data_IF_611919041345
#
_entry.id   IF_611919041345
#
_cell.length_a   1.000
_cell.length_b   1.000
_cell.length_c   1.000
_cell.angle_alpha   90.00
_cell.angle_beta   90.00
_cell.angle_gamma   90.00
#
_symmetry.space_group_name_H-M   'P 1'
#
loop_
_entity.id
_entity.type
_entity.pdbx_description
1 polymer ?
#
# COMPACT_ATOMS: atom_id res chain seq x y z
N UNK A 1 4.48 -11.61 -7.24
CA UNK A 1 4.64 -11.80 -5.45
C UNK A 1 6.10 -11.19 -5.42
N UNK A 2 6.59 -10.90 -3.83
CA UNK A 2 7.60 -10.53 -3.47
C UNK A 2 8.07 -11.95 -2.88
N UNK A 3 9.66 -11.91 -2.80
CA UNK A 3 10.38 -12.54 -2.88
C UNK A 3 10.88 -13.30 -1.13
N UNK A 4 10.18 -12.43 -0.58
CA UNK A 4 10.40 -12.17 0.77
C UNK A 4 9.75 -13.50 1.51
N UNK A 5 11.16 -14.24 1.97
CA UNK A 5 11.06 -14.97 3.13
C UNK A 5 10.83 -15.59 4.25
N UNK A 6 10.32 -15.96 5.39
CA UNK A 6 10.07 -15.92 6.92
C UNK A 6 10.32 -13.81 7.40
N UNK A 7 9.96 -13.17 6.25
CA UNK A 7 9.57 -11.64 7.07
C UNK A 7 8.15 -11.25 7.33
N UNK A 8 8.82 -11.44 8.75
CA UNK A 8 7.10 -10.58 9.55
C UNK A 8 6.32 -9.16 9.31
N UNK A 9 5.04 -8.70 9.07
CA UNK A 9 4.96 -8.10 8.86
C UNK A 9 5.37 -7.43 10.13
N UNK A 10 5.95 -5.57 9.50
CA UNK A 10 6.35 -4.71 10.82
C UNK A 10 7.52 -4.85 11.22
N UNK A 11 8.49 -6.04 11.10
CA UNK A 11 10.11 -6.09 11.37
C UNK A 11 10.77 -5.87 10.62
N UNK A 12 10.57 -4.91 9.68
CA UNK A 12 11.49 -3.85 8.73
C UNK A 12 12.89 -4.56 8.50
N UNK A 13 12.83 -5.98 8.80
CA UNK A 13 13.90 -6.98 8.14
C UNK A 13 14.17 -6.81 6.95
N UNK A 14 12.95 -6.61 5.05
CA UNK A 14 13.24 -6.25 4.22
C UNK A 14 13.64 -5.04 3.56
N UNK A 15 13.33 -4.10 4.34
CA UNK A 15 13.83 -2.27 4.21
C UNK A 15 15.44 -2.41 4.07
N UNK A 16 15.76 -1.35 2.70
CA UNK A 16 16.96 -0.42 2.42
C UNK A 16 16.70 0.74 2.31
N UNK A 17 17.94 1.45 3.35
CA UNK A 17 17.90 3.05 3.30
C UNK A 17 17.63 3.81 1.77
N UNK A 18 16.92 4.36 1.31
CA UNK A 18 17.20 5.42 0.40
C UNK A 18 17.39 7.00 0.58
N UNK A 19 18.42 7.31 -0.58
CA UNK A 19 18.16 9.02 -0.37
C UNK A 19 17.37 9.42 -1.24
N UNK A 20 16.49 10.38 -1.25
CA UNK A 20 15.79 11.36 -2.33
C UNK A 20 15.98 12.49 -2.08
N UNK A 21 16.41 12.87 -3.39
CA UNK A 21 16.56 14.16 -3.57
C UNK A 21 15.64 14.99 -2.92
N UNK A 22 13.95 14.80 -3.62
CA UNK A 22 13.09 15.44 -3.19
C UNK A 22 12.45 15.64 -1.95
N UNK A 23 13.21 14.60 -1.02
CA UNK A 23 12.42 14.17 0.80
C UNK A 23 13.62 15.25 1.45
N UNK A 24 15.02 15.27 0.54
CA UNK A 24 16.41 16.10 1.57
C UNK A 24 16.29 15.56 2.65
N UNK A 25 16.08 13.76 2.73
CA UNK A 25 16.54 13.14 3.73
C UNK A 25 16.20 11.47 3.28
N UNK A 26 16.71 10.99 4.11
CA UNK A 26 17.30 9.41 4.13
C UNK A 26 15.41 8.36 4.56
N UNK A 27 14.96 7.61 3.69
CA UNK A 27 13.76 7.08 3.82
C UNK A 27 14.33 5.17 4.06
N UNK A 28 13.25 4.32 4.73
CA UNK A 28 13.39 3.10 4.54
C UNK A 28 12.15 2.55 3.73
N UNK A 29 12.62 1.94 3.07
CA UNK A 29 11.53 1.19 2.04
C UNK A 29 12.03 -0.38 1.85
N UNK A 30 10.82 -1.04 1.63
CA UNK A 30 10.71 -2.62 1.68
C UNK A 30 11.83 -2.97 0.41
N UNK A 31 12.69 -3.18 0.07
CA UNK A 31 13.66 -3.87 -1.09
C UNK A 31 12.89 -4.25 -2.15
N UNK A 32 11.54 -5.13 -1.76
CA UNK A 32 10.52 -5.46 -3.36
C UNK A 32 9.92 -4.33 -3.84
N UNK A 33 9.95 -2.93 -3.02
CA UNK A 33 8.88 -2.18 -3.96
C UNK A 33 9.68 -0.75 -3.73
N UNK A 34 10.88 -0.65 -3.61
CA UNK A 34 12.17 0.21 -3.76
C UNK A 34 12.00 1.08 -4.98
N UNK A 35 12.30 0.61 -6.10
CA UNK A 35 12.62 1.24 -7.37
C UNK A 35 11.01 2.00 -7.75
N UNK A 36 9.98 1.38 -7.28
CA UNK A 36 8.75 1.95 -7.93
C UNK A 36 8.54 3.13 -6.65
N UNK A 37 8.84 3.03 -5.74
CA UNK A 37 9.05 4.74 -4.53
C UNK A 37 9.77 5.21 -5.08
N UNK A 38 10.99 5.18 -5.66
CA UNK A 38 12.10 6.21 -5.95
C UNK A 38 11.58 6.36 -7.28
N UNK A 39 10.28 5.97 -8.39
CA UNK A 39 9.93 6.20 -9.84
C UNK A 39 8.78 7.68 -9.03
N UNK A 40 8.22 7.26 -8.01
CA UNK A 40 6.70 7.80 -7.74
C UNK A 40 7.60 9.21 -7.08
N UNK A 41 8.20 9.10 -6.02
CA UNK A 41 9.58 10.31 -5.69
C UNK A 41 9.54 11.10 -6.54
N UNK A 42 10.55 10.47 -7.57
CA UNK A 42 10.97 11.33 -8.97
C UNK A 42 10.25 12.27 -9.81
N UNK A 43 8.64 11.74 -9.58
CA UNK A 43 7.52 12.14 -10.00
C UNK A 43 6.74 12.98 -9.79
N UNK A 44 7.25 13.37 -8.20
CA UNK A 44 6.99 14.54 -7.52
C UNK A 44 5.99 13.79 -6.61
N UNK A 45 5.21 12.57 -6.54
CA UNK A 45 4.48 11.93 -6.02
C UNK A 45 5.06 12.35 -3.75
N UNK A 46 4.23 12.58 -3.23
CA UNK A 46 4.79 12.22 -1.71
C UNK A 46 4.18 11.16 -1.15
N UNK A 47 5.24 10.36 -1.20
CA UNK A 47 4.79 9.10 -0.24
C UNK A 47 5.01 9.04 1.29
N UNK A 48 3.93 8.71 1.99
CA UNK A 48 4.22 8.27 3.33
C UNK A 48 4.11 7.59 3.68
N UNK A 49 4.32 6.19 3.62
CA UNK A 49 4.52 4.98 4.03
C UNK A 49 4.23 4.02 2.82
N UNK A 50 4.98 2.98 2.93
CA UNK A 50 4.86 1.62 1.78
C UNK A 50 5.01 0.58 2.24
N UNK A 51 4.49 -0.79 1.86
CA UNK A 51 5.04 -2.56 1.93
C UNK A 51 4.62 -3.18 1.31
N UNK A 52 5.69 -3.85 0.60
CA UNK A 52 5.43 -4.92 -0.24
C UNK A 52 4.59 -6.28 -0.17
N UNK A 53 4.33 -6.09 1.25
CA UNK A 53 2.87 -7.03 1.74
C UNK A 53 3.66 -8.41 2.45
N UNK A 54 4.50 -8.39 1.97
CA UNK A 54 5.31 -9.86 2.57
C UNK A 54 4.70 -10.99 2.37
N UNK A 55 4.28 -11.49 0.79
CA UNK A 55 3.42 -12.17 1.03
C UNK A 55 2.10 -12.81 2.11
N UNK A 56 1.95 -11.55 2.97
CA UNK A 56 0.59 -11.61 3.93
C UNK A 56 -0.37 -11.05 4.28
N UNK A 57 -0.41 -9.60 3.67
CA UNK A 57 -1.10 -8.76 2.83
C UNK A 57 -1.06 -7.81 1.86
N UNK A 58 -1.82 -7.24 1.41
CA UNK A 58 -2.18 -6.53 0.44
C UNK A 58 -0.52 -5.19 0.07
N UNK A 59 0.29 -5.56 -0.60
CA UNK A 59 1.10 -4.84 -1.27
C UNK A 59 0.73 -2.82 -1.37
N UNK A 60 1.51 -2.14 -0.89
CA UNK A 60 0.78 -1.17 -1.24
C UNK A 60 1.51 0.35 -0.59
N UNK A 61 1.19 1.37 -1.33
CA UNK A 61 1.76 2.91 -1.26
C UNK A 61 0.74 3.42 -1.10
N UNK A 62 1.16 4.53 0.38
CA UNK A 62 0.24 5.27 1.21
C UNK A 62 1.48 6.76 0.40
N UNK A 63 0.33 7.59 0.40
CA UNK A 63 0.82 8.97 -0.71
C UNK A 63 -0.01 10.14 0.18
N UNK A 64 0.67 11.47 0.39
CA UNK A 64 -0.22 12.39 0.61
C UNK A 64 -1.28 12.83 0.54
N UNK A 65 -2.61 13.46 0.47
CA UNK A 65 -3.74 13.38 -0.08
C UNK A 65 -3.27 14.46 -1.38
N UNK A 66 -2.65 15.32 -1.54
CA UNK A 66 -2.33 16.40 -2.59
C UNK A 66 -1.47 15.10 -3.52
N UNK A 67 -1.08 14.18 -3.45
CA UNK A 67 -0.48 13.35 -4.15
C UNK A 67 -1.58 12.60 -5.03
N UNK A 68 -2.71 12.30 -4.16
CA UNK A 68 -3.98 11.55 -4.70
C UNK A 68 -3.72 11.46 -6.57
N UNK A 69 -3.99 12.92 -7.27
CA UNK A 69 -4.36 12.90 -8.46
C UNK A 69 -3.49 12.47 -9.62
N UNK A 70 -2.47 12.52 -8.85
CA UNK A 70 -1.02 12.46 -9.60
C UNK A 70 -1.04 10.82 -9.54
N UNK A 71 -1.38 10.23 -8.34
CA UNK A 71 -1.25 8.47 -8.87
C UNK A 71 -2.10 8.18 -9.24
N UNK A 72 -3.34 9.02 -9.83
CA UNK A 72 -4.88 8.44 -10.09
C UNK A 72 -4.58 9.01 -11.50
N UNK A 73 -3.58 9.50 -12.22
CA UNK A 73 -3.03 9.84 -13.14
C UNK A 73 -2.12 9.13 -14.04
N UNK A 74 -1.46 8.99 -13.02
CA UNK A 74 -0.47 7.46 -13.51
C UNK A 74 -1.00 6.19 -13.16
N UNK A 75 -2.22 6.08 -13.16
CA UNK A 75 -2.76 4.76 -13.32
C UNK A 75 -2.68 3.88 -12.27
N UNK A 76 -2.58 4.24 -10.91
CA UNK A 76 -2.76 3.58 -9.84
C UNK A 76 -4.11 3.13 -9.16
N UNK A 77 -4.27 2.47 -8.49
CA UNK A 77 -5.94 1.87 -8.22
C UNK A 77 -5.35 2.11 -6.54
N UNK A 78 -6.58 2.66 -6.14
CA UNK A 78 -7.20 2.22 -4.71
C UNK A 78 -7.05 1.01 -4.16
N UNK A 79 -6.75 0.79 -3.00
CA UNK A 79 -7.12 -0.10 -2.23
C UNK A 79 -8.29 0.45 -0.63
N UNK A 80 -8.86 -0.04 -0.40
CA UNK A 80 -9.81 0.26 0.83
C UNK A 80 -9.44 -0.60 2.26
N UNK A 81 -8.41 0.62 3.05
CA UNK A 81 -8.22 -0.16 4.23
C UNK A 81 -9.00 -0.03 5.60
N UNK A 82 -9.94 -1.05 5.61
CA UNK A 82 -11.31 -0.73 6.95
C UNK A 82 -10.24 -0.07 8.17
N UNK A 83 -8.98 0.09 8.68
CA UNK A 83 -8.66 0.72 9.74
C UNK A 83 -7.96 2.19 9.44
N UNK A 84 -8.37 2.64 8.50
CA UNK A 84 -8.53 4.43 8.59
C UNK A 84 -9.90 4.52 8.23
N UNK A 85 -9.95 5.84 9.19
CA UNK A 85 -11.49 6.00 8.95
C UNK A 85 -11.93 7.11 7.77
N UNK A 86 -13.39 6.94 7.62
CA UNK A 86 -13.81 7.59 6.29
C UNK A 86 -13.30 8.80 6.51
N UNK A 87 -12.79 9.35 4.81
CA UNK A 87 -12.66 10.97 4.82
C UNK A 87 -11.52 11.03 3.90
N UNK A 88 -10.73 12.50 4.54
CA UNK A 88 -9.43 12.46 3.14
C UNK A 88 -8.35 11.56 3.36
N UNK A 89 -8.17 10.49 3.94
CA UNK A 89 -7.53 9.96 4.42
C UNK A 89 -7.48 8.34 3.87
N UNK A 90 -9.05 8.43 3.89
CA UNK A 90 -9.42 6.84 3.55
C UNK A 90 -9.05 6.61 1.65
N UNK A 91 -8.35 7.42 0.93
CA UNK A 91 -8.26 7.44 -0.56
C UNK A 91 -6.37 7.28 -0.53
N UNK A 92 -5.66 7.86 0.64
CA UNK A 92 -4.21 7.28 0.55
C UNK A 92 -3.66 5.96 0.11
N UNK A 93 -4.48 5.16 -0.08
CA UNK A 93 -4.09 3.82 0.23
C UNK A 93 -4.09 3.31 -1.30
N UNK A 94 -2.54 3.12 -2.20
CA UNK A 94 -3.13 2.25 -3.20
C UNK A 94 -1.96 0.93 -3.48
N UNK A 95 -2.56 0.40 -4.54
CA UNK A 95 -1.79 -0.96 -4.64
C UNK A 95 -0.29 -0.65 -5.33
N UNK A 96 0.55 -1.27 -4.71
CA UNK A 96 1.92 -1.40 -5.38
C UNK A 96 1.77 -2.30 -6.57
N UNK A 97 2.14 -1.78 -8.15
CA UNK A 97 2.37 -2.17 -8.98
C UNK A 97 3.57 -3.00 -9.30
N UNK A 98 4.18 -3.17 -8.50
CA UNK A 98 5.83 -4.02 -8.87
C UNK A 98 5.37 -5.53 -8.37
N UNK A 99 4.69 -5.96 -7.47
CA UNK A 99 4.41 -6.83 -6.45
C UNK A 99 2.92 -7.49 -6.49
N UNK A 100 3.06 -8.59 -7.27
CA UNK A 100 1.28 -8.81 -7.10
C UNK A 100 1.01 -9.46 -5.88
N UNK A 101 -0.06 -8.66 -5.97
CA UNK A 101 -0.88 -9.79 -4.22
C UNK A 101 -1.43 -10.69 -4.63
N UNK A 102 -1.09 -11.97 -3.72
CA UNK A 102 -1.97 -13.32 -3.52
C UNK A 102 -3.30 -13.20 -3.59
N UNK A 103 -3.95 -13.89 -4.98
CA UNK A 103 -5.03 -14.00 -4.83
C UNK A 103 -6.00 -14.36 -3.19
N UNK A 104 -5.41 -15.02 -2.72
CA UNK A 104 -6.36 -15.45 -1.19
C UNK A 104 -6.68 -14.35 -0.79
N UNK A 105 -4.87 -13.78 -0.64
CA UNK A 105 -5.46 -11.82 0.42
C UNK A 105 -6.46 -11.62 -0.30
N UNK A 106 -6.16 -10.75 -1.42
CA UNK A 106 -7.29 -10.52 -2.43
C UNK A 106 -8.99 -11.14 -1.61
N UNK A 107 -9.04 -12.17 -1.83
CA UNK A 107 -10.22 -12.97 -1.10
C UNK A 107 -10.56 -12.56 0.51
N UNK A 108 -9.41 -12.90 1.07
CA UNK A 108 -9.72 -12.69 2.79
C UNK A 108 -9.59 -11.10 3.10
N UNK A 109 -9.08 -9.88 2.50
CA UNK A 109 -9.20 -8.85 2.92
C UNK A 109 -9.51 -8.11 2.28
N UNK A 110 -10.05 -8.37 0.88
CA UNK A 110 -10.94 -7.36 0.31
C UNK A 110 -12.48 -8.15 -0.18
N UNK A 111 -12.29 -9.32 -0.68
CA UNK A 111 -13.75 -9.79 -0.88
C UNK A 111 -14.50 -9.78 0.10
N UNK A 112 -14.15 -10.91 1.12
CA UNK A 112 -15.33 -11.44 2.43
C UNK A 112 -15.55 -10.78 3.58
N UNK A 113 -14.89 -9.17 3.84
CA UNK A 113 -14.97 -8.27 4.08
C UNK A 113 -15.81 -7.80 3.71
N UNK A 114 -16.11 -7.40 2.63
CA UNK A 114 -16.91 -6.11 1.45
C UNK A 114 -18.36 -7.71 1.46
N UNK A 115 -18.41 -8.87 1.19
CA UNK A 115 -19.46 -9.51 1.39
C UNK A 115 -20.37 -9.50 3.36
N UNK A 116 -19.30 -9.70 3.98
CA UNK A 116 -19.91 -9.32 4.98
C UNK A 116 -20.95 -8.28 5.37
N UNK A 117 -19.76 -6.60 5.01
CA UNK A 117 -20.77 -5.28 5.07
C UNK A 117 -22.08 -5.48 4.78
N UNK A 118 -22.18 -5.71 2.81
CA UNK A 118 -23.25 -5.55 2.21
C UNK A 118 -24.22 -6.52 1.80
N UNK A 119 -23.68 -7.78 2.25
CA UNK A 119 -24.60 -8.93 1.83
C UNK A 119 -25.43 -9.48 3.17
N UNK A 120 -24.80 -9.66 4.26
CA UNK A 120 -24.91 -10.44 5.73
C UNK A 120 -25.18 -8.99 6.55
N UNK A 121 -26.04 -8.04 6.15
CA UNK A 121 -26.82 -7.49 7.70
C UNK A 121 -27.09 -7.97 8.81
N UNK A 122 -26.43 -8.42 9.37
CA UNK A 122 -26.79 -8.57 11.20
C UNK A 122 -27.43 -7.64 11.59
N UNK A 123 -28.42 -7.69 11.93
CA UNK A 123 -29.32 -6.76 13.12
C UNK A 123 -28.09 -5.92 14.04
N UNK A 124 -28.14 -4.85 14.06
CA UNK A 124 -27.41 -4.40 15.50
C UNK A 124 -28.30 -5.10 17.01
N UNK A 125 -27.52 -5.17 17.86
CA UNK A 125 -27.57 -5.50 18.76
C UNK A 125 -28.73 -4.59 19.35
#
# INVERSE_FOLDING_TARGET
>A
MCNCKNVELGSFDNQIEIYHQALGRKIWVDTCIAEEVIELLSNGVKTTGSCCGHNKTIPSIVVAPESIPLMEAMGYKHWFNPCVPRGKYSRTFFYAKSVKCPWWIKLQKIWLPWIWVHIIKLPEP
#
